data_IF_553458336617
#
_entry.id   IF_553458336617
#
_cell.length_a   1.000
_cell.length_b   1.000
_cell.length_c   1.000
_cell.angle_alpha   90.00
_cell.angle_beta   90.00
_cell.angle_gamma   90.00
#
_symmetry.space_group_name_H-M   'P 1'
#
loop_
_entity.id
_entity.type
_entity.pdbx_description
1 polymer ?
#
# COMPACT_ATOMS: atom_id res chain seq x y z
N UNK A 1 13.10 -1.19 26.22
CA UNK A 1 12.61 -1.17 26.55
C UNK A 1 11.90 0.45 26.66
N UNK A 2 11.09 0.36 25.99
CA UNK A 2 10.43 2.16 25.74
C UNK A 2 10.35 2.79 27.80
N UNK A 3 10.61 3.79 27.84
CA UNK A 3 10.82 4.67 29.06
C UNK A 3 8.93 4.72 29.20
N UNK A 4 8.58 4.34 30.75
CA UNK A 4 6.74 4.09 31.09
C UNK A 4 6.11 5.96 30.66
N UNK A 5 6.93 6.83 30.44
CA UNK A 5 6.08 8.24 30.13
C UNK A 5 6.02 7.80 28.08
N UNK A 6 6.50 7.30 27.78
CA UNK A 6 5.87 6.93 26.14
C UNK A 6 4.32 6.62 26.27
N UNK A 7 4.37 5.51 27.36
CA UNK A 7 2.74 4.77 27.61
C UNK A 7 1.75 6.27 27.42
N UNK A 8 2.29 7.58 28.47
CA UNK A 8 1.67 8.73 28.84
C UNK A 8 1.25 9.47 27.21
N UNK A 9 2.54 9.60 26.64
CA UNK A 9 2.25 10.27 25.18
C UNK A 9 1.08 9.46 24.61
N UNK A 10 1.50 8.18 24.20
CA UNK A 10 0.32 7.24 23.36
C UNK A 10 -0.66 7.58 23.49
N UNK A 11 -1.20 7.40 24.95
CA UNK A 11 -2.69 8.09 25.57
C UNK A 11 -3.03 8.88 25.40
N UNK A 12 -2.23 10.13 25.48
CA UNK A 12 -2.55 11.38 24.81
C UNK A 12 -2.69 11.82 23.90
N UNK A 13 -1.81 11.15 22.78
CA UNK A 13 -1.76 11.15 21.56
C UNK A 13 -3.10 10.53 20.58
N UNK A 14 -3.96 9.42 21.72
CA UNK A 14 -5.09 8.87 20.79
C UNK A 14 -6.40 10.03 21.53
N UNK A 15 -6.16 10.11 23.05
CA UNK A 15 -7.35 10.94 23.82
C UNK A 15 -7.24 12.62 23.11
N UNK A 16 -6.15 13.46 23.21
CA UNK A 16 -6.55 14.86 22.48
C UNK A 16 -6.61 15.43 23.64
N UNK A 17 -6.80 14.98 25.14
CA UNK A 17 -7.24 15.55 26.21
C UNK A 17 -6.60 15.27 27.49
N UNK A 18 -5.86 15.70 28.07
CA UNK A 18 -4.95 15.73 29.22
C UNK A 18 -5.72 15.04 30.22
N UNK A 19 -7.00 15.55 30.59
CA UNK A 19 -8.10 15.05 32.36
C UNK A 19 -8.72 13.38 31.21
N UNK A 20 -8.62 13.50 30.36
CA UNK A 20 -9.07 11.77 29.69
C UNK A 20 -8.21 10.94 29.63
N UNK A 21 -6.72 11.38 29.12
CA UNK A 21 -5.35 10.95 29.79
C UNK A 21 -5.22 10.08 31.07
N UNK A 22 -5.45 11.08 31.77
CA UNK A 22 -5.25 10.77 33.37
C UNK A 22 -6.07 9.70 34.05
N UNK A 23 -7.41 10.09 33.84
CA UNK A 23 -8.17 8.89 33.96
C UNK A 23 -8.12 7.81 33.23
N UNK A 24 -8.13 7.37 32.04
CA UNK A 24 -7.45 6.03 31.39
C UNK A 24 -6.35 6.21 32.05
N UNK A 25 -5.01 6.31 32.53
CA UNK A 25 -3.99 5.97 32.99
C UNK A 25 -3.94 5.77 34.24
N UNK A 26 -4.96 5.94 35.36
CA UNK A 26 -5.07 6.03 36.64
C UNK A 26 -4.49 6.64 37.53
N UNK A 27 -3.74 7.77 36.61
CA UNK A 27 -2.97 9.36 37.00
C UNK A 27 -3.42 10.59 37.14
N UNK A 28 -2.66 11.52 37.70
CA UNK A 28 -3.34 12.89 37.95
C UNK A 28 -2.83 13.50 36.66
N UNK A 29 -4.05 14.58 36.46
CA UNK A 29 -3.23 15.57 35.26
C UNK A 29 -2.33 16.01 35.07
N UNK A 30 -1.57 16.81 36.66
CA UNK A 30 -0.19 17.32 36.27
C UNK A 30 0.92 16.44 35.83
N UNK A 31 0.26 14.90 36.90
CA UNK A 31 1.04 14.20 36.33
C UNK A 31 1.63 13.67 35.09
N UNK A 32 0.51 13.73 33.99
CA UNK A 32 0.25 13.21 32.39
C UNK A 32 1.16 14.65 32.06
N UNK A 33 0.79 15.87 32.54
CA UNK A 33 1.49 16.66 31.88
C UNK A 33 3.01 16.84 32.12
N UNK A 34 3.45 16.36 33.04
CA UNK A 34 4.75 16.17 33.57
C UNK A 34 5.20 15.32 32.94
N UNK A 35 5.08 14.33 32.48
CA UNK A 35 5.75 13.22 31.75
C UNK A 35 5.64 13.65 30.27
N UNK A 36 4.85 14.56 29.64
CA UNK A 36 4.90 15.07 28.34
C UNK A 36 5.70 16.02 28.74
N UNK A 37 6.10 17.12 29.29
CA UNK A 37 7.57 18.23 29.58
C UNK A 37 8.70 17.52 29.90
N UNK A 38 8.60 16.09 30.45
CA UNK A 38 9.60 15.68 29.90
C UNK A 38 10.48 15.20 28.76
N UNK A 39 9.33 14.63 27.87
CA UNK A 39 9.42 14.07 26.73
C UNK A 39 9.73 15.08 25.63
N UNK A 40 9.10 16.14 26.06
CA UNK A 40 9.75 17.72 25.36
C UNK A 40 10.85 18.10 25.49
N UNK A 41 11.16 17.91 27.09
CA UNK A 41 12.79 18.57 27.48
C UNK A 41 13.62 17.39 26.85
N UNK A 42 13.44 16.13 26.64
CA UNK A 42 14.51 15.25 26.46
C UNK A 42 14.79 15.16 24.79
N UNK A 43 13.60 15.29 23.69
CA UNK A 43 13.44 15.68 22.30
C UNK A 43 14.11 17.23 22.31
N UNK A 44 13.94 18.00 22.89
CA UNK A 44 13.89 19.52 22.70
C UNK A 44 13.10 20.14 21.95
N UNK A 45 11.87 19.80 22.22
CA UNK A 45 10.88 19.72 21.02
C UNK A 45 9.32 20.08 21.61
N UNK A 46 8.27 20.79 20.80
CA UNK A 46 6.85 20.75 21.81
C UNK A 46 6.47 19.17 20.61
N UNK A 47 5.48 18.61 21.47
CA UNK A 47 5.10 17.51 20.89
C UNK A 47 3.46 18.27 21.04
N UNK A 48 2.92 18.30 21.98
CA UNK A 48 1.42 18.97 21.79
C UNK A 48 1.26 20.54 21.99
N UNK A 49 0.82 21.30 21.22
CA UNK A 49 0.32 23.03 21.26
C UNK A 49 -1.07 22.87 21.21
N UNK A 50 -1.56 24.07 21.86
CA UNK A 50 -2.94 24.46 21.95
C UNK A 50 -2.78 25.83 20.70
N UNK A 51 -4.07 25.89 20.35
CA UNK A 51 -4.68 26.51 19.17
C UNK A 51 -5.79 27.61 19.69
N UNK A 52 -5.43 27.90 20.97
CA UNK A 52 -6.49 28.22 21.82
C UNK A 52 -8.11 27.74 22.23
N UNK A 53 -7.91 26.93 21.53
CA UNK A 53 -8.90 25.79 21.52
C UNK A 53 -8.78 24.36 21.69
N UNK A 54 -8.39 23.78 21.41
CA UNK A 54 -8.14 22.76 21.17
C UNK A 54 -6.24 22.04 21.19
N UNK A 55 -6.33 21.31 21.56
CA UNK A 55 -4.93 20.64 21.88
C UNK A 55 -4.68 19.81 20.35
N UNK A 56 -3.30 20.01 19.79
CA UNK A 56 -3.50 19.81 18.65
C UNK A 56 -1.84 18.64 18.76
N UNK A 57 -1.55 17.82 17.75
CA UNK A 57 -0.80 17.63 17.19
C UNK A 57 0.84 18.14 16.50
N UNK A 58 1.81 18.14 17.44
CA UNK A 58 3.00 19.09 16.05
C UNK A 58 3.53 17.84 15.53
N UNK A 59 4.29 17.85 14.74
CA UNK A 59 5.24 17.21 13.30
C UNK A 59 5.95 16.13 13.87
N UNK A 60 6.43 16.44 15.39
CA UNK A 60 7.27 16.33 16.05
C UNK A 60 6.47 14.64 16.70
N UNK A 61 5.49 15.31 17.09
CA UNK A 61 4.84 14.31 17.85
C UNK A 61 4.34 13.01 16.89
N UNK A 62 4.26 13.30 15.54
CA UNK A 62 4.03 12.36 14.10
C UNK A 62 5.09 11.78 14.50
N UNK A 63 6.04 12.49 14.14
CA UNK A 63 7.72 11.80 14.12
C UNK A 63 7.62 10.74 15.50
N UNK A 64 7.64 10.92 16.79
CA UNK A 64 7.68 10.44 17.59
C UNK A 64 6.59 8.97 17.67
N UNK A 65 5.34 9.23 17.66
CA UNK A 65 4.66 8.26 17.49
C UNK A 65 4.78 6.84 16.10
N UNK A 66 5.61 7.44 15.36
CA UNK A 66 6.10 6.29 13.88
C UNK A 66 7.19 5.87 14.86
N UNK A 67 8.29 6.04 15.53
CA UNK A 67 9.40 6.25 15.70
C UNK A 67 9.25 5.03 16.88
N UNK A 68 8.35 5.13 17.85
CA UNK A 68 7.53 4.44 19.01
C UNK A 68 6.79 3.22 18.16
N UNK A 69 6.04 3.04 17.55
CA UNK A 69 5.55 2.38 16.68
C UNK A 69 6.23 1.16 16.11
N UNK A 70 7.52 1.36 15.47
CA UNK A 70 8.89 0.81 14.61
C UNK A 70 9.25 0.20 15.91
N UNK A 71 9.58 0.81 17.29
CA UNK A 71 10.50 0.08 17.83
C UNK A 71 9.42 -0.94 18.92
N UNK A 72 8.52 -0.92 19.05
CA UNK A 72 7.49 -1.67 19.49
C UNK A 72 7.76 -2.69 18.43
N UNK A 73 7.22 -2.70 17.48
CA UNK A 73 7.20 -3.65 16.64
C UNK A 73 8.64 -4.86 16.88
N UNK A 74 9.75 -4.20 16.27
CA UNK A 74 10.93 -4.43 16.56
C UNK A 74 11.34 -5.40 18.01
N UNK A 75 10.65 -4.55 19.28
CA UNK A 75 10.79 -5.31 20.37
C UNK A 75 10.40 -6.58 20.33
N UNK A 76 8.80 -6.63 20.07
CA UNK A 76 7.59 -8.06 19.83
C UNK A 76 8.33 -8.68 19.24
N UNK A 77 9.22 -8.43 17.43
CA UNK A 77 10.02 -9.33 17.06
C UNK A 77 11.21 -10.19 17.97
N UNK A 78 11.90 -9.22 18.44
CA UNK A 78 12.84 -9.78 19.44
C UNK A 78 12.65 -10.36 20.10
N UNK A 79 11.36 -10.66 21.34
CA UNK A 79 10.41 -11.34 22.12
C UNK A 79 10.69 -12.42 21.76
N UNK A 80 9.67 -12.65 20.56
CA UNK A 80 9.24 -13.80 19.55
C UNK A 80 10.23 -14.61 18.87
N UNK A 81 11.63 -14.02 18.55
CA UNK A 81 12.97 -14.65 18.34
C UNK A 81 13.40 -15.64 19.86
N UNK A 82 13.17 -14.67 20.61
CA UNK A 82 13.31 -15.38 22.47
C UNK A 82 12.82 -16.78 22.65
N UNK A 83 11.57 -17.01 22.44
CA UNK A 83 10.69 -17.77 22.14
C UNK A 83 11.10 -18.63 21.41
N UNK A 84 11.77 -20.01 21.32
CA UNK A 84 12.38 -20.65 20.31
C UNK A 84 10.86 -20.97 19.90
N UNK A 85 9.87 -20.44 18.60
CA UNK A 85 8.89 -21.15 18.22
C UNK A 85 9.65 -20.97 16.57
N UNK A 86 10.21 -21.92 15.60
CA UNK A 86 10.17 -22.21 14.59
C UNK A 86 9.44 -21.09 13.68
N UNK A 87 8.55 -20.42 13.92
CA UNK A 87 7.20 -19.53 13.42
C UNK A 87 8.05 -18.16 12.89
N UNK A 88 8.00 -18.39 11.69
CA UNK A 88 8.49 -17.21 10.64
C UNK A 88 6.71 -16.05 10.57
N UNK A 89 6.56 -15.29 11.13
CA UNK A 89 5.12 -14.51 10.76
C UNK A 89 5.56 -13.56 10.33
N UNK A 90 5.01 -12.84 8.83
CA UNK A 90 5.08 -12.16 8.28
C UNK A 90 4.02 -11.12 7.81
N UNK A 91 3.83 -9.72 7.84
CA UNK A 91 3.14 -9.28 7.84
C UNK A 91 3.15 -7.96 6.64
N UNK A 92 2.55 -8.92 5.55
CA UNK A 92 3.27 -8.05 3.94
C UNK A 92 1.84 -6.94 3.48
N UNK A 93 2.18 -6.26 2.73
CA UNK A 93 1.45 -5.46 2.30
C UNK A 93 1.39 -5.66 0.47
N UNK A 94 0.01 -5.39 -0.05
CA UNK A 94 0.75 -5.69 -1.77
C UNK A 94 -1.09 -4.53 -2.30
N UNK A 95 -0.36 -3.62 -3.15
CA UNK A 95 -1.67 -3.36 -4.01
C UNK A 95 -2.43 -4.05 -4.43
N UNK A 96 -3.53 -3.56 -5.00
CA UNK A 96 -4.60 -4.80 -5.66
C UNK A 96 -3.67 -5.39 -6.84
N UNK A 97 -3.37 -5.15 -7.86
CA UNK A 97 -3.27 -6.05 -8.84
C UNK A 97 -2.00 -7.13 -8.49
N UNK A 98 -0.92 -6.19 -7.39
CA UNK A 98 0.01 -7.70 -7.24
C UNK A 98 -0.73 -8.56 -6.26
N UNK A 99 -1.68 -7.78 -5.17
CA UNK A 99 -2.12 -8.58 -4.45
C UNK A 99 -3.43 -10.04 -4.64
N UNK A 100 -4.21 -9.12 -6.19
CA UNK A 100 -5.02 -10.24 -6.57
C UNK A 100 -4.54 -11.10 -7.18
N UNK A 101 -3.44 -10.94 -8.37
CA UNK A 101 -2.83 -11.68 -9.30
C UNK A 101 -1.67 -11.73 -9.41
N UNK A 102 -0.83 -11.49 -8.75
CA UNK A 102 0.69 -11.23 -8.67
C UNK A 102 1.11 -12.32 -7.87
N UNK A 103 0.99 -12.21 -6.49
CA UNK A 103 1.65 -12.72 -5.30
C UNK A 103 1.57 -14.01 -4.96
N UNK A 104 0.11 -14.58 -5.53
CA UNK A 104 -1.03 -16.02 -4.76
C UNK A 104 0.46 -17.07 -5.13
N UNK A 105 1.43 -17.01 -6.32
CA UNK A 105 2.24 -18.34 -6.35
C UNK A 105 3.31 -18.04 -5.44
N UNK A 106 3.53 -16.71 -4.72
CA UNK A 106 4.96 -16.70 -3.55
C UNK A 106 4.27 -16.98 -2.55
N UNK A 107 2.85 -16.45 -2.26
CA UNK A 107 2.06 -16.90 -0.47
C UNK A 107 1.82 -17.98 -0.74
N UNK A 108 1.51 -18.99 -1.76
CA UNK A 108 1.69 -19.99 -1.64
C UNK A 108 2.71 -20.85 -1.42
N UNK A 109 3.74 -20.81 -2.09
CA UNK A 109 5.28 -21.32 -1.81
C UNK A 109 5.50 -20.88 -0.46
N UNK A 110 5.46 -19.93 0.50
CA UNK A 110 5.82 -19.62 1.79
C UNK A 110 5.18 -20.34 2.53
N UNK A 111 3.37 -20.31 2.62
CA UNK A 111 2.44 -20.99 3.15
C UNK A 111 2.75 -22.87 3.29
N UNK A 112 3.91 -23.28 2.20
CA UNK A 112 3.84 -24.73 2.66
C UNK A 112 4.81 -25.21 3.75
N UNK A 113 5.12 -24.14 4.28
CA UNK A 113 6.12 -24.20 5.53
C UNK A 113 4.83 -24.16 6.65
N UNK A 114 4.70 -25.44 7.41
CA UNK A 114 3.62 -25.02 9.05
C UNK A 114 4.02 -23.89 9.76
N UNK A 115 5.38 -23.87 9.67
CA UNK A 115 5.75 -22.73 11.09
C UNK A 115 5.69 -21.02 10.33
N UNK A 116 5.61 -21.30 9.24
CA UNK A 116 5.21 -20.00 8.44
C UNK A 116 3.69 -19.31 8.48
N UNK A 117 3.49 -17.97 9.43
CA UNK A 117 2.74 -16.86 9.02
C UNK A 117 2.27 -16.24 8.26
N UNK A 118 1.36 -16.04 7.59
CA UNK A 118 1.21 -14.28 6.82
C UNK A 118 -0.14 -13.79 6.68
N UNK A 119 0.16 -12.46 7.52
CA UNK A 119 -0.86 -11.34 6.81
C UNK A 119 -0.76 -10.91 6.15
N UNK A 120 -1.45 -11.00 5.22
CA UNK A 120 -1.46 -9.97 3.38
C UNK A 120 -2.28 -9.21 3.79
N UNK A 121 -2.23 -7.97 3.85
CA UNK A 121 -3.04 -6.77 3.63
C UNK A 121 -3.51 -6.22 2.00
N UNK A 122 -4.03 -6.24 1.42
CA UNK A 122 -4.36 -5.62 0.17
C UNK A 122 -5.03 -4.46 -0.17
N UNK A 123 -4.45 -3.28 0.03
CA UNK A 123 -4.61 -2.04 -0.26
C UNK A 123 -4.23 -1.01 -1.38
N UNK A 124 -4.39 0.51 -1.22
CA UNK A 124 -3.88 1.16 -1.95
C UNK A 124 -2.42 1.46 -1.36
N UNK A 125 -1.88 2.63 -2.31
CA UNK A 125 -0.36 2.79 -2.35
C UNK A 125 -0.38 3.52 -0.54
N UNK A 126 -1.32 4.75 -0.57
CA UNK A 126 -0.82 5.86 0.22
C UNK A 126 -1.52 4.85 1.56
N UNK A 127 -2.30 3.88 1.69
CA UNK A 127 -3.09 3.41 3.30
C UNK A 127 -1.71 1.99 3.43
N UNK A 128 -0.64 1.43 2.49
CA UNK A 128 -0.35 0.82 2.78
C UNK A 128 1.49 1.77 3.11
N UNK A 129 1.88 2.74 2.68
CA UNK A 129 2.67 3.51 3.22
C UNK A 129 2.78 4.06 4.54
N UNK A 130 1.49 4.17 4.80
CA UNK A 130 1.28 4.91 6.14
C UNK A 130 1.34 3.45 7.47
N UNK A 131 0.95 2.45 6.73
CA UNK A 131 0.96 0.94 7.43
C UNK A 131 2.55 0.64 7.69
N UNK A 132 3.54 0.32 6.77
CA UNK A 132 4.72 0.85 6.93
C UNK A 132 5.92 1.78 7.81
N UNK A 133 4.90 2.98 7.98
CA UNK A 133 5.48 3.88 8.63
C UNK A 133 4.80 4.12 10.38
N UNK A 134 3.64 2.65 10.19
CA UNK A 134 3.21 2.72 12.15
C UNK A 134 4.12 1.45 12.08
N UNK A 135 4.89 0.64 11.27
CA UNK A 135 5.00 -0.47 12.05
C UNK A 135 4.10 -1.84 11.75
N UNK A 136 3.11 -1.47 11.31
CA UNK A 136 2.01 -2.31 11.08
C UNK A 136 2.22 -3.28 9.76
N UNK A 137 3.61 -2.96 9.11
CA UNK A 137 3.60 -4.16 7.85
C UNK A 137 5.36 -4.15 8.35
N UNK A 138 5.81 -5.49 7.79
CA UNK A 138 7.34 -5.73 7.51
C UNK A 138 7.95 -4.93 6.28
N UNK A 139 7.09 -4.99 5.17
CA UNK A 139 7.44 -4.93 3.55
C UNK A 139 6.07 -4.63 2.96
N UNK A 140 6.27 -3.93 1.88
CA UNK A 140 5.16 -4.02 0.87
C UNK A 140 5.57 -3.93 -0.44
N UNK A 141 4.60 -4.17 -1.61
CA UNK A 141 5.09 -4.43 -2.69
C UNK A 141 3.72 -3.64 -3.38
N UNK A 142 4.72 -2.45 -3.90
CA UNK A 142 3.72 -1.58 -4.20
C UNK A 142 4.10 -1.30 -5.88
N UNK A 143 2.76 -1.21 -6.71
CA UNK A 143 3.04 -0.56 -7.98
C UNK A 143 2.73 1.07 -8.19
N UNK A 144 3.01 1.38 -9.08
CA UNK A 144 2.54 2.74 -9.50
C UNK A 144 3.55 3.71 -8.67
N UNK A 145 3.29 5.45 -8.27
CA UNK A 145 4.03 6.26 -7.90
C UNK A 145 4.00 6.55 -6.78
N UNK A 146 5.63 6.49 -6.24
CA UNK A 146 5.58 6.61 -4.89
C UNK A 146 6.68 7.56 -4.53
N UNK A 147 6.71 7.85 -3.39
CA UNK A 147 8.26 9.01 -3.26
C UNK A 147 9.85 8.06 -3.27
N UNK A 148 9.84 8.18 -4.19
CA UNK A 148 11.08 7.03 -3.91
C UNK A 148 12.39 7.37 -3.05
N UNK A 149 12.35 8.71 -2.70
CA UNK A 149 13.64 9.16 -1.71
C UNK A 149 13.16 9.47 -0.70
N UNK A 150 12.10 8.92 -0.15
CA UNK A 150 11.56 9.14 1.11
C UNK A 150 11.54 7.65 1.41
N UNK A 151 11.28 6.53 0.86
CA UNK A 151 11.20 5.10 0.87
C UNK A 151 12.12 4.31 0.32
N UNK A 152 13.20 3.60 1.17
CA UNK A 152 13.85 2.42 1.03
C UNK A 152 13.07 1.72 0.10
N UNK A 153 13.59 0.84 -1.12
CA UNK A 153 12.92 0.35 -2.56
C UNK A 153 13.64 -0.71 -2.82
N UNK A 154 13.52 -2.20 -3.54
CA UNK A 154 13.91 -2.66 -4.07
C UNK A 154 13.13 -2.90 -5.02
N UNK A 155 13.68 -3.13 -6.80
CA UNK A 155 12.79 -3.59 -7.44
C UNK A 155 12.28 -5.36 -7.43
N UNK A 156 11.00 -4.97 -7.71
CA UNK A 156 10.83 -6.96 -7.33
C UNK A 156 10.53 -7.24 -9.47
N UNK A 157 9.81 -6.39 -10.06
CA UNK A 157 9.54 -7.23 -11.36
C UNK A 157 9.28 -5.77 -12.22
N UNK A 158 9.18 -5.80 -13.37
CA UNK A 158 8.48 -5.09 -14.18
C UNK A 158 7.50 -5.72 -15.55
N UNK A 159 6.38 -5.11 -15.10
CA UNK A 159 5.27 -5.71 -16.12
C UNK A 159 4.56 -4.40 -16.87
N UNK A 160 3.97 -5.06 -18.11
CA UNK A 160 3.30 -4.81 -19.18
C UNK A 160 2.45 -4.20 -18.53
N UNK A 161 1.83 -2.80 -19.12
CA UNK A 161 0.47 -2.63 -18.72
C UNK A 161 -0.19 -2.75 -20.12
N UNK A 162 -1.46 -3.27 -20.30
CA UNK A 162 -1.99 -3.48 -21.88
C UNK A 162 -3.36 -3.42 -21.25
N UNK A 163 -4.37 -2.94 -22.98
CA UNK A 163 -5.38 -3.26 -22.69
C UNK A 163 -6.14 -4.74 -22.67
N UNK A 164 -7.03 -4.48 -22.39
CA UNK A 164 -7.75 -5.60 -21.93
C UNK A 164 -9.50 -6.23 -22.32
N UNK A 165 -9.95 -7.12 -23.04
CA UNK A 165 -10.76 -7.15 -23.44
C UNK A 165 -11.52 -8.69 -23.50
N UNK A 166 -12.71 -8.71 -23.93
CA UNK A 166 -13.12 -10.40 -24.28
C UNK A 166 -11.91 -11.20 -25.36
N UNK A 167 -11.93 -12.29 -24.84
CA UNK A 167 -11.66 -13.14 -26.12
C UNK A 167 -11.88 -13.16 -27.42
N UNK A 168 -13.51 -12.47 -27.37
CA UNK A 168 -14.19 -12.62 -28.92
C UNK A 168 -13.90 -11.28 -29.23
N UNK A 169 -13.62 -10.13 -28.39
CA UNK A 169 -13.81 -8.88 -28.83
C UNK A 169 -12.71 -8.61 -30.54
N UNK A 170 -12.71 -7.80 -31.25
CA UNK A 170 -12.20 -7.51 -32.26
C UNK A 170 -10.55 -7.31 -32.23
N UNK A 171 -10.36 -6.53 -31.02
CA UNK A 171 -9.18 -6.18 -30.39
C UNK A 171 -8.21 -7.25 -30.01
N UNK A 172 -8.82 -8.69 -29.59
CA UNK A 172 -8.33 -9.81 -28.69
C UNK A 172 -6.88 -10.12 -29.68
N UNK A 173 -5.44 -10.08 -29.27
CA UNK A 173 -4.21 -10.52 -29.97
C UNK A 173 -3.87 -9.56 -30.87
N UNK A 174 -4.33 -8.22 -30.44
CA UNK A 174 -3.70 -7.25 -32.09
C UNK A 174 -3.08 -6.27 -31.26
N UNK A 175 -2.69 -5.13 -32.20
CA UNK A 175 -2.48 -3.73 -31.87
C UNK A 175 -3.11 -2.67 -32.40
N UNK A 176 -3.74 -1.78 -31.88
CA UNK A 176 -4.44 -1.37 -32.37
C UNK A 176 -4.35 0.46 -32.21
N UNK A 177 -5.07 1.06 -32.70
CA UNK A 177 -4.71 2.77 -32.45
C UNK A 177 -5.38 3.13 -31.61
N UNK A 178 -5.21 4.34 -30.85
CA UNK A 178 -5.77 5.09 -29.92
C UNK A 178 -6.91 5.24 -30.39
N UNK A 179 -7.27 5.58 -31.20
CA UNK A 179 -8.68 6.16 -31.84
C UNK A 179 -9.52 5.27 -31.60
N UNK A 180 -9.06 3.92 -32.35
CA UNK A 180 -9.68 2.58 -32.12
C UNK A 180 -10.22 2.94 -30.64
N UNK A 181 -9.28 2.64 -29.91
CA UNK A 181 -9.78 2.23 -28.35
C UNK A 181 -10.76 3.46 -27.85
N UNK A 182 -10.71 4.35 -28.03
CA UNK A 182 -11.51 5.81 -28.05
C UNK A 182 -12.81 5.28 -28.08
N UNK A 183 -13.44 4.47 -29.26
CA UNK A 183 -14.35 4.43 -29.62
C UNK A 183 -15.33 3.31 -29.14
N UNK A 184 -14.57 2.33 -27.93
CA UNK A 184 -14.96 1.65 -27.24
C UNK A 184 -15.79 2.47 -25.74
N UNK A 185 -16.41 0.88 -25.11
CA UNK A 185 -16.47 2.20 -23.65
C UNK A 185 -15.49 1.25 -22.80
N UNK A 186 -14.97 2.31 -21.83
CA UNK A 186 -14.03 1.81 -20.86
C UNK A 186 -14.75 1.74 -19.05
N UNK A 187 -14.02 0.58 -19.10
CA UNK A 187 -14.13 0.70 -17.36
C UNK A 187 -12.70 1.07 -16.86
N UNK A 188 -12.46 1.93 -16.13
CA UNK A 188 -11.65 2.41 -15.17
C UNK A 188 -11.56 2.03 -13.78
N UNK A 189 -10.47 1.86 -12.56
CA UNK A 189 -10.46 1.87 -11.29
C UNK A 189 -10.88 2.99 -10.89
N UNK A 190 -11.09 3.02 -9.50
CA UNK A 190 -11.12 4.86 -8.68
C UNK A 190 -10.32 5.50 -9.01
N UNK A 191 -10.43 6.73 -8.62
CA UNK A 191 -9.81 7.52 -8.47
C UNK A 191 -8.47 7.40 -6.88
N UNK A 192 -7.49 7.48 -7.30
CA UNK A 192 -6.25 7.17 -6.32
C UNK A 192 -5.45 5.83 -6.82
N UNK A 193 -6.11 4.65 -7.74
CA UNK A 193 -5.41 3.63 -8.47
C UNK A 193 -4.38 4.00 -8.98
N UNK A 194 -3.05 3.43 -9.20
CA UNK A 194 -2.28 3.56 -9.56
C UNK A 194 -2.42 2.97 -11.46
N UNK A 195 -3.40 2.11 -11.66
CA UNK A 195 -3.26 1.70 -13.14
C UNK A 195 -3.99 2.87 -13.60
N UNK A 196 -5.02 3.13 -13.14
CA UNK A 196 -5.94 4.65 -13.32
C UNK A 196 -5.13 5.60 -13.63
N UNK A 197 -3.75 5.90 -12.82
CA UNK A 197 -3.19 7.42 -13.11
C UNK A 197 -2.57 6.79 -14.10
N UNK A 198 -1.67 5.93 -14.16
CA UNK A 198 -0.90 5.44 -15.36
C UNK A 198 -1.71 5.76 -16.87
N UNK A 199 -3.11 5.18 -16.94
CA UNK A 199 -3.76 5.58 -18.05
C UNK A 199 -3.96 6.35 -18.66
N UNK A 200 -4.22 7.41 -17.16
CA UNK A 200 -5.01 9.45 -17.39
C UNK A 200 -3.28 9.22 -18.44
N UNK A 201 -2.16 9.53 -17.60
CA UNK A 201 -0.78 10.46 -17.79
C UNK A 201 -0.67 9.52 -19.69
N UNK A 202 -0.53 8.53 -19.81
CA UNK A 202 -0.67 7.72 -21.30
C UNK A 202 -1.58 8.43 -22.44
N UNK A 203 -2.39 8.73 -21.94
CA UNK A 203 -3.93 9.66 -22.62
C UNK A 203 -3.51 11.04 -22.92
N UNK A 204 -3.02 11.62 -21.44
CA UNK A 204 -2.72 13.19 -21.30
C UNK A 204 -1.95 13.43 -22.25
N UNK A 205 -0.61 12.13 -22.65
CA UNK A 205 0.80 12.94 -23.03
C UNK A 205 0.15 12.85 -24.42
N UNK A 206 -0.80 12.73 -25.17
CA UNK A 206 -1.34 12.57 -26.72
C UNK A 206 -2.64 13.52 -26.73
N UNK A 207 -3.30 14.33 -25.69
CA UNK A 207 -3.57 15.30 -25.83
C UNK A 207 -5.06 14.84 -26.04
N UNK A 208 -5.34 13.76 -25.32
CA UNK A 208 -7.29 13.02 -24.84
C UNK A 208 -6.89 12.78 -23.32
N UNK A 209 -8.41 12.69 -22.80
CA UNK A 209 -8.79 12.77 -21.42
C UNK A 209 -9.68 11.23 -21.79
N UNK A 210 -10.22 10.61 -20.29
CA UNK A 210 -11.13 10.02 -19.81
C UNK A 210 -11.96 10.26 -20.97
N UNK A 211 -12.43 11.14 -20.53
CA UNK A 211 -14.01 11.56 -21.18
C UNK A 211 -14.00 11.46 -22.69
N UNK A 212 -12.74 11.30 -23.30
CA UNK A 212 -12.30 11.13 -25.29
C UNK A 212 -13.03 9.64 -25.48
N UNK A 213 -13.48 8.63 -24.92
CA UNK A 213 -13.98 7.32 -24.65
C UNK A 213 -15.28 7.61 -25.10
N UNK A 214 -15.96 6.64 -25.98
CA UNK A 214 -17.35 6.60 -25.87
C UNK A 214 -18.17 7.01 -24.89
N UNK A 215 -17.87 5.97 -23.68
CA UNK A 215 -18.24 6.09 -22.53
C UNK A 215 -17.63 5.58 -21.63
N UNK A 216 -17.21 6.29 -20.43
CA UNK A 216 -16.58 5.50 -19.55
C UNK A 216 -17.04 5.89 -17.60
N UNK A 217 -16.96 3.86 -17.67
CA UNK A 217 -17.58 4.05 -16.38
C UNK A 217 -16.26 3.52 -15.00
N UNK A 218 -16.69 3.97 -13.90
CA UNK A 218 -15.48 3.90 -12.77
C UNK A 218 -15.70 2.64 -12.04
N UNK A 219 -15.23 1.71 -11.80
CA UNK A 219 -15.24 0.62 -10.82
C UNK A 219 -14.18 -0.08 -9.74
N UNK A 220 -14.38 0.16 -8.65
CA UNK A 220 -13.24 -0.33 -7.54
C UNK A 220 -12.93 -1.83 -7.47
N UNK A 221 -13.51 -2.88 -7.85
CA UNK A 221 -13.31 -3.80 -7.78
C UNK A 221 -13.05 -4.57 -8.88
N UNK A 222 -11.40 -5.36 -9.28
CA UNK A 222 -11.33 -5.91 -10.21
C UNK A 222 -12.32 -7.46 -10.79
N UNK A 223 -12.44 -8.25 -9.69
CA UNK A 223 -13.54 -8.96 -9.65
C UNK A 223 -14.61 -8.79 -10.94
N UNK A 224 -15.46 -7.53 -10.45
CA UNK A 224 -16.41 -7.20 -11.06
C UNK A 224 -15.75 -6.28 -12.67
N UNK A 225 -14.51 -5.45 -12.83
CA UNK A 225 -14.30 -5.44 -14.09
C UNK A 225 -13.90 -6.30 -14.93
N UNK A 226 -13.32 -7.71 -14.12
CA UNK A 226 -13.02 -8.63 -15.27
C UNK A 226 -14.05 -9.18 -15.54
N UNK A 227 -15.38 -9.74 -14.77
CA UNK A 227 -16.38 -9.72 -15.05
C UNK A 227 -17.58 -8.83 -16.38
N UNK A 228 -17.53 -7.96 -16.30
CA UNK A 228 -18.15 -6.66 -17.24
C UNK A 228 -17.56 -6.63 -18.88
N UNK A 229 -16.25 -6.81 -18.44
CA UNK A 229 -15.21 -7.07 -19.59
C UNK A 229 -14.80 -8.29 -20.81
N UNK A 230 -15.18 -9.20 -19.93
CA UNK A 230 -15.53 -10.72 -20.03
C UNK A 230 -17.04 -11.07 -21.32
N UNK A 231 -17.92 -9.96 -20.44
CA UNK A 231 -19.22 -9.90 -21.02
C UNK A 231 -19.32 -9.24 -22.40
N UNK A 232 -18.37 -9.07 -22.91
CA UNK A 232 -17.92 -8.22 -24.29
C UNK A 232 -18.48 -6.45 -24.28
N UNK A 233 -19.05 -5.98 -22.59
CA UNK A 233 -19.43 -4.84 -22.59
C UNK A 233 -18.84 -3.44 -22.40
N UNK A 234 -17.55 -3.77 -22.62
CA UNK A 234 -16.31 -2.84 -22.67
C UNK A 234 -15.14 -3.25 -22.40
N UNK A 235 -14.26 -2.49 -22.64
CA UNK A 235 -12.38 -2.37 -22.34
C UNK A 235 -11.88 -1.75 -21.02
N UNK A 236 -10.59 -2.35 -20.87
CA UNK A 236 -10.35 -1.86 -19.68
C UNK A 236 -8.80 -2.14 -19.74
N UNK A 237 -7.51 -1.20 -19.24
CA UNK A 237 -6.11 -0.80 -19.04
C UNK A 237 -6.31 -1.40 -17.74
N UNK A 238 -5.06 -2.49 -17.69
CA UNK A 238 -4.43 -2.80 -16.42
C UNK A 238 -2.85 -3.49 -17.07
N UNK A 239 -2.44 -3.81 -15.81
CA UNK A 239 -1.47 -4.76 -15.63
C UNK A 239 -1.51 -6.18 -16.48
N UNK A 240 -0.36 -6.98 -17.47
CA UNK A 240 -0.80 -8.02 -18.21
C UNK A 240 -1.61 -9.59 -17.13
N UNK A 241 -0.73 -9.16 -15.84
CA UNK A 241 -1.45 -10.39 -14.74
C UNK A 241 -2.93 -10.82 -14.74
N UNK A 242 -3.74 -9.69 -15.13
CA UNK A 242 -5.11 -9.40 -14.55
C UNK A 242 -6.31 -10.09 -15.61
N UNK A 243 -5.08 -10.13 -16.92
CA UNK A 243 -5.93 -10.40 -17.96
C UNK A 243 -5.90 -12.19 -18.02
N UNK A 244 -4.82 -13.01 -16.96
CA UNK A 244 -4.87 -14.04 -16.73
C UNK A 244 -6.35 -14.66 -15.74
N UNK A 245 -6.64 -14.20 -14.59
CA UNK A 245 -8.07 -14.30 -14.19
C UNK A 245 -8.91 -15.17 -14.35
N UNK A 246 -8.79 -15.12 -15.74
CA UNK A 246 -10.52 -15.72 -16.37
C UNK A 246 -9.73 -16.05 -18.01
N UNK A 247 -10.07 -16.61 -18.66
CA UNK A 247 -10.16 -17.85 -19.79
C UNK A 247 -10.63 -16.76 -21.22
N UNK A 248 -11.73 -16.22 -20.80
CA UNK A 248 -12.63 -15.50 -21.52
C UNK A 248 -12.07 -13.83 -21.57
N UNK A 249 -10.66 -14.13 -21.15
CA UNK A 249 -10.00 -12.62 -21.56
C UNK A 249 -9.17 -12.97 -22.79
N UNK A 250 -8.65 -11.28 -23.15
CA UNK A 250 -7.67 -11.24 -24.18
C UNK A 250 -7.06 -9.97 -24.07
N UNK A 251 -5.51 -9.76 -23.98
CA UNK A 251 -5.40 -8.62 -24.19
C UNK A 251 -5.09 -8.01 -25.43
N UNK A 252 -4.79 -6.71 -25.36
CA UNK A 252 -4.79 -5.95 -27.20
C UNK A 252 -3.34 -4.95 -26.34
N UNK A 253 -2.75 -4.27 -27.48
CA UNK A 253 -1.60 -3.11 -27.62
C UNK A 253 -2.47 -2.35 -28.44
N UNK A 254 -1.99 -1.09 -27.77
CA UNK A 254 -2.22 0.34 -28.20
C UNK A 254 -1.24 0.96 -29.22
N UNK A 255 -1.14 1.25 -30.34
CA UNK A 255 0.47 1.97 -31.62
C UNK A 255 0.83 3.14 -30.16
N UNK A 256 2.16 3.17 -30.19
CA UNK A 256 2.53 4.36 -29.66
C UNK A 256 2.36 4.16 -28.20
N UNK A 257 1.82 3.38 -27.46
CA UNK A 257 1.49 3.49 -26.11
C UNK A 257 2.41 2.17 -25.67
N UNK A 258 3.40 1.88 -25.29
CA UNK A 258 4.10 0.91 -24.44
C UNK A 258 4.39 0.98 -23.16
N UNK A 259 4.13 0.99 -22.16
CA UNK A 259 3.99 1.19 -20.82
C UNK A 259 4.42 0.02 -20.41
N UNK A 260 5.73 0.10 -19.32
CA UNK A 260 5.97 -0.70 -18.52
C UNK A 260 5.82 -0.21 -17.10
N UNK A 261 5.04 -0.63 -16.31
CA UNK A 261 5.18 -0.28 -14.87
C UNK A 261 6.60 -1.06 -13.81
N UNK A 262 6.92 -0.77 -12.79
CA UNK A 262 7.97 -1.18 -11.93
C UNK A 262 7.39 -1.46 -10.77
N UNK A 263 7.37 -2.84 -9.52
CA UNK A 263 6.84 -3.46 -8.79
C UNK A 263 8.13 -3.30 -7.82
N UNK A 264 7.78 -2.49 -6.53
CA UNK A 264 8.71 -2.16 -5.85
C UNK A 264 8.49 -3.00 -4.50
N UNK A 265 9.47 -3.50 -3.56
CA UNK A 265 9.02 -3.80 -2.49
C UNK A 265 10.05 -2.56 -1.76
N UNK A 266 9.07 -2.48 -1.07
CA UNK A 266 9.05 -1.01 -0.06
C UNK A 266 8.84 -1.33 1.49
N UNK A 267 9.89 -0.49 2.09
CA UNK A 267 9.92 -1.15 3.65
C UNK A 267 10.56 0.15 3.96
N UNK A 268 10.69 0.12 5.74
CA UNK A 268 11.45 1.53 6.26
C UNK A 268 12.76 1.37 6.43
N UNK A 269 13.32 -0.04 6.86
CA UNK A 269 14.40 -0.19 7.10
C UNK A 269 15.06 -1.73 6.88
N UNK A 270 15.90 -1.32 5.72
CA UNK A 270 16.29 -2.63 4.99
C UNK A 270 17.19 -4.16 6.01
N UNK A 271 17.96 -3.26 7.18
CA UNK A 271 18.25 -4.44 8.21
C UNK A 271 17.71 -5.19 8.81
N UNK A 272 16.23 -4.65 8.57
CA UNK A 272 14.68 -6.06 9.38
C UNK A 272 14.07 -6.05 8.27
N UNK A 273 14.08 -5.22 7.37
CA UNK A 273 13.08 -6.27 5.78
C UNK A 273 14.05 -6.97 5.40
N UNK A 274 14.97 -6.66 4.97
CA UNK A 274 15.64 -7.62 3.83
C UNK A 274 15.46 -8.74 4.28
N UNK A 275 15.87 -9.42 5.45
CA UNK A 275 15.89 -11.09 5.63
C UNK A 275 14.31 -12.05 5.55
N UNK A 276 13.50 -10.65 5.88
CA UNK A 276 11.90 -11.35 5.79
C UNK A 276 11.64 -11.25 4.46
N UNK A 277 12.03 -10.15 3.14
CA UNK A 277 11.53 -10.19 2.29
C UNK A 277 12.72 -11.56 1.07
N UNK A 278 13.98 -12.22 1.86
CA UNK A 278 14.46 -12.56 1.33
C UNK A 278 13.63 -14.07 1.66
N UNK A 279 13.13 -14.51 2.90
CA UNK A 279 12.35 -15.60 3.71
C UNK A 279 10.89 -15.40 2.65
N UNK A 280 10.83 -14.44 2.40
CA UNK A 280 9.05 -14.61 1.53
C UNK A 280 9.49 -14.61 -0.19
N UNK A 281 10.24 -14.76 -0.90
CA UNK A 281 10.70 -14.76 -1.58
C UNK A 281 12.18 -15.42 -2.04
N UNK A 282 12.14 -17.01 -1.66
CA UNK A 282 13.76 -17.76 -1.78
C UNK A 282 13.72 -17.76 -3.60
N UNK A 283 14.95 -17.31 -3.41
CA UNK A 283 15.70 -17.53 -5.13
C UNK A 283 15.30 -19.23 -5.87
#
# INVERSE_FOLDING_TARGET
>A
MLDYRIETFLTLYEEMNYRRTAERLRMTQPGVTQHIHHLERFYGVKLFVYDGRQLLRTREAEQLKRHIDSTRAAEHDLRAGFVQTDTLHLRVGATKTIGEFVIVPTVRAFLRDEHHRLDLIVDNTENLLSMLEHGELDFAIIEGVFDKEKYPHRLYKRECFVGICSSSHPFAGRTVTLEAALRESLIVREKGSGTRMLLEQAIASRGYSLDSFRRCSTVSNFSVICELVGMEQAITFAYEPVSHCRSDLATFHVEDMQITGEFNLVYINERVAGPRIDSFFPE
#
